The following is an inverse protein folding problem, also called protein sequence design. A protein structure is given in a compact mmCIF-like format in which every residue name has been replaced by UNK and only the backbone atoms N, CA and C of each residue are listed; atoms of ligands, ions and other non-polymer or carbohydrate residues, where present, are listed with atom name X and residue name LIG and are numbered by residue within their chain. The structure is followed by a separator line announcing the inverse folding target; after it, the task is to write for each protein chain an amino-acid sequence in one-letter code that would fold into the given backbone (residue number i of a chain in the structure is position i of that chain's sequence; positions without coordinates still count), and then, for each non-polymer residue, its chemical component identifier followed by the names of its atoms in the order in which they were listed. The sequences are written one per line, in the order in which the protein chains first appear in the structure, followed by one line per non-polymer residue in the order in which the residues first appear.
data_IF_137198518366
#
_entry.id   IF_137198518366
#
_cell.length_a   1.000
_cell.length_b   1.000
_cell.length_c   1.000
_cell.angle_alpha   90.00
_cell.angle_beta   90.00
_cell.angle_gamma   90.00
#
_symmetry.space_group_name_H-M   'P 1'
#
loop_
_entity.id
_entity.type
_entity.pdbx_description
1 polymer ?
#
# COMPACT_ATOMS: atom_id res chain seq x y z
N UNK A 1 11.24 -3.84 -9.64
CA UNK A 1 10.11 -2.21 -9.39
C UNK A 1 9.40 -2.53 -10.45
N UNK A 2 8.18 -1.32 -10.69
CA UNK A 2 7.03 -1.48 -11.58
C UNK A 2 7.21 -1.02 -12.53
N UNK A 3 7.11 -1.77 -13.96
CA UNK A 3 7.38 -1.66 -15.39
C UNK A 3 7.13 -0.53 -15.62
N UNK A 4 8.36 0.62 -16.04
CA UNK A 4 7.96 1.59 -16.22
C UNK A 4 8.34 2.75 -15.64
N UNK A 5 7.93 2.99 -14.25
CA UNK A 5 8.96 3.61 -13.24
C UNK A 5 10.43 4.48 -13.63
N UNK A 6 10.48 5.84 -13.25
CA UNK A 6 11.28 6.26 -13.46
C UNK A 6 11.88 6.68 -12.19
N UNK A 7 13.22 7.22 -11.47
CA UNK A 7 13.69 7.74 -10.41
C UNK A 7 14.61 8.54 -10.51
N UNK A 8 14.33 10.05 -9.84
CA UNK A 8 15.41 10.69 -10.34
C UNK A 8 15.48 10.65 -8.78
N UNK A 9 17.76 11.47 -8.91
CA UNK A 9 18.40 11.40 -7.76
C UNK A 9 17.60 12.88 -6.28
N UNK A 10 17.28 12.56 -5.45
CA UNK A 10 16.95 13.49 -4.29
C UNK A 10 14.81 13.21 -4.54
N UNK A 11 14.33 12.35 -5.48
CA UNK A 11 13.01 12.20 -5.29
C UNK A 11 12.86 10.81 -4.40
N UNK A 12 12.06 11.17 -3.08
CA UNK A 12 11.49 11.13 -2.25
C UNK A 12 10.44 9.26 -2.82
N UNK A 13 10.46 7.82 -2.48
CA UNK A 13 10.11 6.88 -2.77
C UNK A 13 10.15 6.13 -1.46
N UNK A 14 8.57 5.76 -1.58
CA UNK A 14 8.21 4.93 -0.84
C UNK A 14 8.41 3.05 -1.51
N UNK A 15 8.33 2.24 -0.26
CA UNK A 15 8.93 0.79 -0.74
C UNK A 15 8.42 -0.17 0.23
N UNK A 16 8.23 -1.53 -0.22
CA UNK A 16 7.99 -2.56 0.65
C UNK A 16 9.28 -3.11 1.15
N UNK A 17 10.11 -3.65 1.94
CA UNK A 17 10.92 -4.56 2.60
C UNK A 17 10.38 -5.56 2.08
N UNK A 18 11.17 -6.68 1.15
CA UNK A 18 10.87 -7.96 1.02
C UNK A 18 12.14 -8.90 1.67
N UNK A 19 13.70 -8.62 1.86
CA UNK A 19 14.52 -9.29 2.40
C UNK A 19 15.17 -8.37 3.29
N UNK A 20 15.78 -8.58 4.36
CA UNK A 20 17.11 -8.01 5.34
C UNK A 20 17.97 -9.24 5.32
N UNK A 21 18.99 -9.04 4.16
CA UNK A 21 20.06 -10.22 4.55
C UNK A 21 21.03 -9.57 5.39
N UNK A 22 21.71 -10.26 6.50
CA UNK A 22 23.16 -9.43 7.21
C UNK A 22 24.31 -11.14 6.58
N UNK A 23 24.85 -10.26 6.16
CA UNK A 23 26.20 -10.58 5.85
C UNK A 23 27.00 -10.30 7.22
N UNK A 24 28.46 -11.22 7.12
CA UNK A 24 29.11 -10.84 8.61
C UNK A 24 29.94 -8.96 8.50
N UNK A 25 29.98 -8.54 7.12
CA UNK A 25 30.58 -7.54 6.56
C UNK A 25 29.57 -6.46 6.83
N UNK A 26 28.30 -6.53 5.93
CA UNK A 26 27.24 -5.27 5.96
C UNK A 26 25.82 -5.69 5.93
N UNK A 27 24.87 -5.55 6.49
CA UNK A 27 23.52 -5.39 6.50
C UNK A 27 22.94 -5.41 4.75
N UNK A 28 22.15 -5.61 4.01
CA UNK A 28 21.52 -5.07 2.75
C UNK A 28 20.14 -5.23 3.30
N UNK A 29 19.46 -3.85 2.62
CA UNK A 29 18.01 -4.08 2.37
C UNK A 29 17.40 -4.46 1.20
N UNK A 30 16.78 -5.33 1.04
CA UNK A 30 15.81 -5.49 -0.57
C UNK A 30 14.58 -4.87 -0.08
N UNK A 31 14.52 -3.90 -1.37
CA UNK A 31 13.13 -3.16 -1.34
C UNK A 31 12.15 -3.64 -2.75
N UNK A 32 10.84 -3.63 -2.35
CA UNK A 32 10.45 -4.07 -3.89
C UNK A 32 8.82 -3.04 -4.08
N UNK A 33 8.56 -2.20 -4.89
CA UNK A 33 7.33 -1.72 -5.23
C UNK A 33 6.14 -2.65 -5.83
N UNK A 34 6.28 -3.75 -6.36
CA UNK A 34 5.42 -4.83 -6.77
C UNK A 34 5.04 -5.46 -6.29
N UNK A 35 5.51 -6.21 -4.85
CA UNK A 35 4.81 -7.04 -3.67
C UNK A 35 3.24 -6.56 -3.38
N UNK A 36 2.50 -7.60 -3.76
CA UNK A 36 0.97 -7.08 -3.14
C UNK A 36 1.22 -6.26 -1.46
N UNK A 37 1.96 -7.40 -0.66
CA UNK A 37 1.69 -6.49 0.34
C UNK A 37 2.40 -4.75 0.29
N UNK A 38 3.16 -4.33 -0.67
CA UNK A 38 3.33 -2.74 -0.38
C UNK A 38 2.15 -1.91 -1.00
N UNK A 39 0.57 -2.41 -1.87
CA UNK A 39 -0.14 -1.74 -1.57
C UNK A 39 -0.68 -1.74 -0.08
N UNK A 40 -1.65 -2.69 0.44
CA UNK A 40 -1.71 -3.22 1.87
C UNK A 40 -1.34 -2.01 2.95
N UNK A 41 -0.09 -1.91 2.68
CA UNK A 41 0.58 -1.26 3.82
C UNK A 41 0.60 0.15 3.39
N UNK A 42 0.50 0.69 1.90
CA UNK A 42 -0.08 1.88 1.69
C UNK A 42 -1.04 2.64 2.08
N UNK A 43 -1.78 1.16 2.06
CA UNK A 43 -3.76 1.63 2.60
C UNK A 43 -3.54 1.92 3.97
N UNK A 44 -3.05 1.16 4.96
CA UNK A 44 -2.94 1.17 6.32
C UNK A 44 -2.40 2.48 6.57
N UNK A 45 -1.31 2.89 6.15
CA UNK A 45 -0.62 3.91 6.27
C UNK A 45 -1.61 5.63 5.82
N UNK A 46 -2.37 5.71 4.82
CA UNK A 46 -2.99 6.73 5.02
C UNK A 46 -4.93 6.49 4.95
N UNK A 47 -5.19 5.51 5.63
CA UNK A 47 -6.71 5.30 5.94
C UNK A 47 -6.79 5.33 7.53
N UNK A 48 -6.82 5.90 8.12
CA UNK A 48 -7.37 6.19 9.76
C UNK A 48 -8.09 4.77 10.20
N UNK A 49 -9.17 5.11 9.46
CA UNK A 49 -10.00 3.74 9.68
C UNK A 49 -9.77 2.37 9.50
N UNK A 50 -7.91 2.14 8.92
CA UNK A 50 -7.60 0.97 8.51
C UNK A 50 -6.48 1.07 9.85
N UNK A 51 -5.89 1.22 9.96
CA UNK A 51 -4.67 1.65 10.94
C UNK A 51 -5.63 1.53 12.67
N UNK A 52 -6.98 2.43 13.02
CA UNK A 52 -7.53 1.79 14.35
C UNK A 52 -8.13 0.15 13.72
N UNK A 53 -8.34 -0.67 12.78
CA UNK A 53 -8.97 -1.91 12.75
C UNK A 53 -10.35 -1.86 13.04
N UNK A 54 -10.89 -0.87 12.25
CA UNK A 54 -12.26 -0.13 12.29
C UNK A 54 -12.66 -1.12 10.92
N UNK A 55 -11.83 -0.67 9.94
CA UNK A 55 -11.59 -1.49 8.61
C UNK A 55 -11.15 -2.05 8.23
N UNK A 56 -10.74 -3.42 7.96
CA UNK A 56 -10.09 -4.61 7.91
C UNK A 56 -10.07 -4.62 6.18
N UNK A 57 -8.42 -4.79 5.94
CA UNK A 57 -8.41 -5.21 4.09
C UNK A 57 -8.28 -6.98 4.73
N UNK A 58 -9.62 -7.33 3.47
CA UNK A 58 -9.82 -8.98 3.67
C UNK A 58 -8.56 -9.73 2.05
N UNK A 59 -8.54 -9.16 1.33
CA UNK A 59 -7.58 -9.37 0.00
C UNK A 59 -7.44 -8.39 -0.61
N UNK A 60 -6.19 -8.85 -1.28
CA UNK A 60 -5.41 -7.42 -2.06
C UNK A 60 -5.16 -8.42 -3.21
N UNK A 61 -5.74 -8.01 -4.70
CA UNK A 61 -5.45 -8.85 -5.88
C UNK A 61 -4.78 -7.21 -7.02
N UNK A 62 -2.99 -7.76 -7.50
CA UNK A 62 -2.08 -6.46 -7.39
C UNK A 62 -1.80 -6.69 -8.59
N UNK A 63 -2.13 -6.38 -9.91
CA UNK A 63 -0.97 -5.97 -11.00
C UNK A 63 0.04 -4.70 -11.13
N UNK A 64 1.17 -5.29 -10.69
CA UNK A 64 1.54 -3.71 -10.53
C UNK A 64 1.90 -2.78 -11.81
N UNK A 65 1.39 -1.54 -11.31
CA UNK A 65 1.68 -0.43 -12.69
C UNK A 65 0.06 -0.51 -13.22
N UNK A 66 -0.51 -0.82 -13.53
CA UNK A 66 -2.07 -1.89 -13.89
C UNK A 66 -3.12 -1.92 -13.13
N UNK A 67 -3.36 -2.14 -12.35
CA UNK A 67 -4.72 -2.38 -11.83
C UNK A 67 -4.55 -2.90 -10.25
N UNK A 68 -5.64 -2.92 -9.84
CA UNK A 68 -5.54 -3.83 -8.26
C UNK A 68 -7.02 -3.89 -7.90
N UNK A 69 -7.18 -4.59 -7.30
CA UNK A 69 -8.49 -4.98 -6.47
C UNK A 69 -8.48 -5.51 -5.48
N UNK A 70 -9.95 -4.63 -4.40
CA UNK A 70 -9.38 -4.98 -2.49
C UNK A 70 -10.59 -5.06 -2.18
N UNK A 71 -10.78 -5.90 -1.64
CA UNK A 71 -11.70 -6.74 -0.33
C UNK A 71 -11.57 -5.93 0.90
N UNK A 72 -12.25 -5.22 1.33
CA UNK A 72 -12.52 -4.30 2.61
C UNK A 72 -13.71 -5.18 3.16
N UNK A 73 -14.09 -5.39 4.52
CA UNK A 73 -15.12 -5.34 5.61
C UNK A 73 -14.25 -3.77 6.67
N UNK A 74 -15.85 -3.68 7.33
CA UNK A 74 -15.93 -2.94 8.24
C UNK A 74 -16.37 -3.99 9.66
N UNK A 75 -15.55 -3.50 10.62
CA UNK A 75 -16.09 -4.23 11.99
C UNK A 75 -17.11 -3.48 12.77
N UNK A 76 -17.23 -2.27 12.36
CA UNK A 76 -18.41 -1.36 13.08
C UNK A 76 -19.48 -1.47 11.80
N UNK A 77 -21.06 -2.02 12.07
CA UNK A 77 -22.15 -1.57 11.22
C UNK A 77 -22.52 -0.55 10.90
N UNK A 78 -22.19 0.76 11.50
CA UNK A 78 -22.01 2.23 11.26
C UNK A 78 -21.31 2.88 10.01
N UNK A 79 -20.02 2.17 10.16
CA UNK A 79 -19.11 2.35 8.85
C UNK A 79 -19.40 1.95 7.77
N UNK A 80 -19.36 2.62 6.61
CA UNK A 80 -19.19 2.31 5.00
C UNK A 80 -17.53 1.67 4.60
N UNK A 81 -17.13 0.89 4.55
CA UNK A 81 -15.28 0.07 4.27
C UNK A 81 -15.32 0.59 3.28
N UNK A 82 -16.09 0.73 2.19
CA UNK A 82 -15.71 1.33 1.04
C UNK A 82 -15.76 2.93 0.70
N UNK A 83 -16.79 3.74 1.24
CA UNK A 83 -16.48 5.02 1.48
C UNK A 83 -15.46 5.55 2.47
N UNK A 84 -14.69 4.63 3.20
CA UNK A 84 -13.90 5.10 4.31
C UNK A 84 -12.48 5.04 3.13
N UNK A 85 -12.31 3.91 2.77
CA UNK A 85 -11.15 3.78 1.84
C UNK A 85 -11.28 4.91 0.66
N UNK A 86 -12.22 5.18 -0.07
CA UNK A 86 -12.26 6.30 -1.20
C UNK A 86 -12.07 7.65 -0.69
N UNK A 87 -12.85 7.92 0.35
CA UNK A 87 -12.66 9.43 0.30
C UNK A 87 -13.26 10.13 -0.38
N UNK A 88 -14.00 11.47 0.02
CA UNK A 88 -14.57 12.58 -0.97
C UNK A 88 -13.97 12.40 -2.07
N UNK A 89 -14.17 12.38 -3.43
CA UNK A 89 -14.46 12.39 -4.43
C UNK A 89 -12.89 11.09 -4.83
N UNK A 90 -12.71 10.14 -3.99
CA UNK A 90 -12.14 9.15 -4.76
C UNK A 90 -10.27 10.06 -3.63
N UNK A 91 -10.56 11.02 -3.15
CA UNK A 91 -9.03 12.11 -2.74
C UNK A 91 -8.39 10.87 -2.23
N UNK A 92 -8.39 9.99 -1.32
CA UNK A 92 -7.75 8.99 -0.83
C UNK A 92 -7.03 7.98 -1.57
N UNK A 93 -7.45 7.19 -2.35
CA UNK A 93 -7.10 6.50 -3.00
C UNK A 93 -6.34 6.69 -4.41
N UNK A 94 -6.26 8.35 -4.67
CA UNK A 94 -5.84 8.90 -5.82
C UNK A 94 -4.56 8.86 -5.43
N UNK A 95 -4.16 9.89 -3.61
CA UNK A 95 -3.07 9.67 -3.39
C UNK A 95 -1.96 8.29 -3.52
N UNK A 96 -2.69 7.07 -3.26
CA UNK A 96 -2.04 5.92 -3.35
C UNK A 96 -1.80 5.26 -4.83
N UNK A 97 -2.25 6.09 -6.18
CA UNK A 97 -2.26 5.72 -7.27
C UNK A 97 -1.39 6.20 -8.03
N UNK A 98 -0.86 8.07 -7.33
CA UNK A 98 -0.45 8.83 -8.46
C UNK A 98 1.77 9.02 -8.11
#
# INVERSE_FOLDING_TARGET
MIPGESFNIGQRISFYIENISKDDKHSQVQGTRTHPMYLQRLLESEIQEVIEGTVEIMAVSREPGKRAKIAVRSNDPSIDPIGACVGAGGQRIRSITE
#
